data_IF_515063240649
#
_entry.id   IF_515063240649
#
_cell.length_a   1.000
_cell.length_b   1.000
_cell.length_c   1.000
_cell.angle_alpha   90.00
_cell.angle_beta   90.00
_cell.angle_gamma   90.00
#
_symmetry.space_group_name_H-M   'P 1'
#
loop_
_entity.id
_entity.type
_entity.pdbx_description
1 polymer ?
#
# COMPACT_ATOMS: atom_id res chain seq x y z
N UNK A 1 -28.96 -2.43 -2.94
CA UNK A 1 -27.56 -2.31 -1.80
C UNK A 1 -27.69 -0.84 -1.16
N UNK A 2 -28.46 -0.56 -0.22
CA UNK A 2 -28.34 1.06 0.31
C UNK A 2 -27.85 1.14 1.30
N UNK A 3 -26.71 2.01 1.43
CA UNK A 3 -26.17 2.45 2.53
C UNK A 3 -26.18 3.74 2.21
N UNK A 4 -26.66 4.70 2.15
CA UNK A 4 -26.13 6.04 2.97
C UNK A 4 -26.22 6.11 4.60
N UNK A 5 -25.15 6.55 5.05
CA UNK A 5 -25.18 6.86 6.08
C UNK A 5 -24.23 8.07 5.65
N UNK A 6 -24.70 9.13 6.50
CA UNK A 6 -23.89 10.16 6.64
C UNK A 6 -22.56 10.24 7.53
N UNK A 7 -21.51 9.78 6.89
CA UNK A 7 -20.07 9.95 7.10
C UNK A 7 -19.92 10.75 7.90
N UNK A 8 -19.77 11.59 9.14
CA UNK A 8 -18.85 12.42 9.65
C UNK A 8 -17.69 12.16 9.17
N UNK A 9 -16.55 13.29 8.29
CA UNK A 9 -15.64 12.78 7.87
C UNK A 9 -14.75 12.99 8.86
N UNK A 10 -14.12 11.28 8.75
CA UNK A 10 -13.09 10.92 9.49
C UNK A 10 -11.62 11.62 9.80
N UNK A 11 -11.28 12.74 9.96
CA UNK A 11 -10.22 13.35 10.04
C UNK A 11 -9.05 13.36 10.99
N UNK A 12 -7.86 12.83 10.56
CA UNK A 12 -7.07 13.07 11.37
C UNK A 12 -6.68 14.29 11.73
N UNK A 13 -6.52 14.44 13.32
CA UNK A 13 -6.06 15.31 14.15
C UNK A 13 -4.98 15.70 14.06
N UNK A 14 -3.77 15.38 13.71
CA UNK A 14 -2.62 15.68 13.90
C UNK A 14 -2.38 16.28 12.68
N UNK A 15 -2.68 16.03 11.33
CA UNK A 15 -2.57 17.08 9.86
C UNK A 15 -3.76 17.31 9.22
N UNK A 16 -5.23 17.17 10.17
CA UNK A 16 -6.94 17.03 9.23
C UNK A 16 -7.26 16.71 8.04
N UNK A 17 -5.95 15.73 7.87
CA UNK A 17 -6.26 14.88 6.56
C UNK A 17 -7.43 13.99 6.78
N UNK A 18 -8.76 14.13 5.40
CA UNK A 18 -10.60 13.47 5.66
C UNK A 18 -10.30 11.56 5.06
N UNK A 19 -10.95 11.37 5.83
CA UNK A 19 -11.11 9.74 5.00
C UNK A 19 -12.68 8.98 4.83
N UNK A 20 -13.04 8.70 3.89
CA UNK A 20 -14.48 7.79 3.90
C UNK A 20 -14.12 6.91 4.71
N UNK A 21 -13.34 6.37 5.22
CA UNK A 21 -13.55 4.71 6.25
C UNK A 21 -12.71 5.04 6.95
N UNK A 22 -12.75 4.62 8.35
CA UNK A 22 -11.94 4.67 9.59
C UNK A 22 -11.12 3.42 9.34
N UNK A 23 -11.07 2.35 8.84
CA UNK A 23 -9.69 1.73 8.09
C UNK A 23 -8.66 2.34 7.60
N UNK A 24 -9.15 3.33 6.56
CA UNK A 24 -8.37 4.29 6.11
C UNK A 24 -8.12 5.49 7.06
N UNK A 25 -8.79 5.97 8.04
CA UNK A 25 -7.75 6.78 9.10
C UNK A 25 -7.15 5.98 9.97
N UNK A 26 -7.06 4.96 10.32
CA UNK A 26 -6.58 4.04 11.20
C UNK A 26 -5.20 3.65 10.61
N UNK A 27 -5.09 2.82 9.88
CA UNK A 27 -3.63 3.05 8.17
C UNK A 27 -3.24 4.49 8.21
N UNK A 28 -3.44 5.63 8.29
CA UNK A 28 -3.04 7.05 8.17
C UNK A 28 -2.24 6.56 9.58
N UNK A 29 -3.22 6.91 10.40
CA UNK A 29 -2.65 7.07 12.17
C UNK A 29 -0.97 6.70 12.01
N UNK A 30 -1.02 5.04 11.72
CA UNK A 30 0.14 4.50 11.55
C UNK A 30 1.11 5.16 10.88
N UNK A 31 1.21 6.31 10.03
CA UNK A 31 2.14 7.40 9.60
C UNK A 31 2.36 7.86 10.50
N UNK A 32 1.94 8.30 11.53
CA UNK A 32 2.25 9.30 12.32
C UNK A 32 2.97 8.56 13.80
N UNK A 33 2.16 7.26 14.35
CA UNK A 33 2.88 6.63 15.45
C UNK A 33 4.32 6.14 14.87
N UNK A 34 4.40 5.83 13.88
CA UNK A 34 5.04 4.90 13.11
C UNK A 34 4.95 3.06 13.20
N UNK A 35 3.73 3.26 13.59
CA UNK A 35 3.44 1.56 13.46
C UNK A 35 3.70 0.89 12.53
N UNK A 36 4.00 -0.34 12.68
CA UNK A 36 4.53 -1.10 11.93
C UNK A 36 4.58 -2.50 11.86
N UNK A 37 3.70 -3.11 11.68
CA UNK A 37 3.06 -4.57 12.54
C UNK A 37 3.13 -5.54 11.64
N UNK A 38 3.83 -5.31 10.27
CA UNK A 38 3.87 -6.25 9.31
C UNK A 38 5.79 -6.48 8.71
N UNK A 39 5.97 -7.50 9.42
CA UNK A 39 7.62 -7.72 9.75
C UNK A 39 7.83 -8.32 8.52
N UNK A 40 9.12 -8.16 7.47
CA UNK A 40 9.64 -9.24 6.79
C UNK A 40 10.86 -10.63 7.46
N UNK A 41 10.10 -11.54 7.40
CA UNK A 41 10.96 -12.55 8.59
C UNK A 41 12.36 -13.07 8.00
N UNK A 42 12.60 -12.45 6.35
CA UNK A 42 14.11 -12.70 5.99
C UNK A 42 14.79 -11.45 6.54
N UNK A 43 14.36 -10.48 6.05
CA UNK A 43 15.63 -9.36 6.54
C UNK A 43 14.75 -8.32 7.54
N UNK A 44 14.20 -8.58 8.14
CA UNK A 44 13.19 -8.15 9.61
C UNK A 44 13.03 -6.41 9.06
N UNK A 45 12.54 -6.04 7.90
CA UNK A 45 12.12 -5.12 7.15
C UNK A 45 10.75 -4.82 7.26
N UNK A 46 10.17 -3.24 7.97
CA UNK A 46 9.01 -3.38 8.27
C UNK A 46 8.03 -2.67 7.47
N UNK A 47 6.69 -2.49 7.63
CA UNK A 47 5.84 -2.23 6.64
C UNK A 47 4.42 -2.04 7.48
N UNK A 48 3.62 -1.22 6.83
CA UNK A 48 2.58 -0.09 7.28
C UNK A 48 1.55 -0.98 7.21
N UNK A 49 1.48 -1.56 5.76
CA UNK A 49 0.21 -2.81 4.97
C UNK A 49 0.25 -4.04 5.10
N UNK A 50 0.04 -4.83 4.90
CA UNK A 50 0.57 -6.39 4.67
C UNK A 50 0.66 -6.32 3.00
N UNK A 51 0.07 -5.68 1.97
CA UNK A 51 0.21 -5.54 0.63
C UNK A 51 1.68 -4.36 0.38
N UNK A 52 2.25 -4.36 0.92
CA UNK A 52 3.54 -3.36 1.25
C UNK A 52 4.25 -4.68 1.66
N UNK A 53 4.76 -5.21 2.54
CA UNK A 53 5.14 -7.03 2.82
C UNK A 53 4.91 -7.61 1.89
N UNK A 54 3.74 -7.84 1.43
CA UNK A 54 3.80 -9.19 0.42
C UNK A 54 4.75 -8.66 -1.30
N UNK A 55 4.44 -7.86 -1.65
CA UNK A 55 5.55 -6.95 -2.55
C UNK A 55 6.65 -6.93 -2.19
N UNK A 56 7.28 -6.69 -0.86
CA UNK A 56 8.31 -6.60 -0.80
C UNK A 56 9.00 -7.90 -1.17
N UNK A 57 8.18 -8.97 -0.48
CA UNK A 57 8.86 -10.30 -0.37
C UNK A 57 9.45 -10.64 -2.12
N UNK A 58 8.32 -10.24 -2.89
CA UNK A 58 8.59 -10.48 -4.52
C UNK A 58 10.33 -10.20 -5.11
N UNK A 59 10.71 -9.46 -3.84
CA UNK A 59 12.00 -9.07 -4.39
C UNK A 59 13.07 -10.33 -3.68
N UNK A 60 12.38 -10.66 -3.01
CA UNK A 60 12.89 -11.92 -2.22
C UNK A 60 13.20 -13.44 -3.31
N UNK A 61 12.34 -13.56 -3.78
CA UNK A 61 11.22 -14.52 -4.68
C UNK A 61 11.89 -14.51 -6.24
N UNK A 62 12.49 -12.96 -6.53
CA UNK A 62 13.05 -12.85 -7.75
C UNK A 62 11.19 -12.84 -8.64
N UNK A 63 9.92 -12.75 -7.73
CA UNK A 63 8.77 -12.39 -9.23
C UNK A 63 8.19 -11.62 -9.31
N UNK A 64 9.06 -10.87 -10.48
CA UNK A 64 9.23 -9.80 -11.13
C UNK A 64 8.06 -9.91 -12.23
N UNK A 65 6.72 -8.70 -12.52
CA UNK A 65 6.58 -8.39 -13.65
C UNK A 65 6.96 -7.96 -14.76
N UNK A 66 7.68 -8.58 -16.11
CA UNK A 66 7.89 -8.27 -16.88
C UNK A 66 7.54 -7.47 -18.51
N UNK A 67 7.57 -6.75 -19.11
CA UNK A 67 6.81 -5.62 -20.40
C UNK A 67 7.39 -7.23 -21.38
N UNK A 68 5.98 -7.07 -21.95
CA UNK A 68 6.36 -8.20 -23.72
C UNK A 68 6.83 -7.49 -24.39
N UNK A 69 7.03 -6.02 -24.64
CA UNK A 69 7.51 -5.39 -25.25
C UNK A 69 8.91 -4.68 -25.40
N UNK A 70 9.76 -5.11 -23.34
CA UNK A 70 11.20 -4.58 -23.79
C UNK A 70 11.69 -5.59 -22.39
N UNK A 71 12.81 -5.50 -22.44
CA UNK A 71 13.33 -6.64 -21.23
C UNK A 71 12.90 -5.69 -19.54
N UNK A 72 12.29 -4.99 -19.47
CA UNK A 72 12.11 -3.73 -18.58
C UNK A 72 11.41 -4.76 -17.12
N UNK A 73 11.55 -5.20 -15.95
CA UNK A 73 11.22 -6.15 -14.68
C UNK A 73 10.69 -5.02 -14.27
N UNK A 74 9.70 -5.26 -13.14
CA UNK A 74 9.02 -4.36 -12.08
C UNK A 74 8.50 -5.58 -11.16
N UNK A 75 8.39 -4.73 -10.06
CA UNK A 75 8.02 -5.30 -8.94
C UNK A 75 6.71 -5.38 -8.29
N UNK A 76 5.98 -3.95 -9.08
CA UNK A 76 4.46 -3.39 -9.04
C UNK A 76 3.86 -4.14 -10.22
N UNK A 77 2.52 -4.32 -9.97
CA UNK A 77 1.59 -4.16 -11.48
C UNK A 77 1.14 -3.02 -12.10
N UNK A 78 0.91 -2.01 -11.02
CA UNK A 78 0.41 -0.75 -11.22
C UNK A 78 1.66 0.24 -12.37
N UNK A 79 3.19 -0.42 -11.84
CA UNK A 79 4.33 0.11 -12.54
C UNK A 79 4.42 -0.09 -13.91
N UNK A 80 4.46 -2.09 -13.64
CA UNK A 80 4.11 -1.92 -15.31
C UNK A 80 2.86 -1.52 -16.22
N UNK A 81 1.97 -1.35 -15.84
CA UNK A 81 0.60 -1.10 -16.41
C UNK A 81 1.00 0.87 -16.60
N UNK A 82 1.52 1.20 -15.93
CA UNK A 82 2.13 2.40 -15.90
C UNK A 82 2.86 2.63 -17.42
N UNK A 83 3.87 2.11 -17.64
CA UNK A 83 4.82 1.78 -18.31
C UNK A 83 4.40 1.10 -19.28
N UNK A 84 3.39 0.30 -19.99
CA UNK A 84 2.77 0.50 -20.93
C UNK A 84 1.84 1.28 -21.43
N UNK A 85 0.98 2.28 -20.67
CA UNK A 85 0.75 3.49 -21.01
C UNK A 85 2.16 4.75 -21.30
N UNK A 86 2.91 5.19 -21.41
CA UNK A 86 3.71 5.28 -21.60
C UNK A 86 4.19 5.14 -22.97
#
# INVERSE_FOLDING_TARGET
HKRSHVVKPLSCDLCQAKFKQERSLILHMRKHTGEKPYVCGQCQAKFIRKGELTTHMRFHSGETYQCEHCPKKFLHKPSLICHRRT
#
